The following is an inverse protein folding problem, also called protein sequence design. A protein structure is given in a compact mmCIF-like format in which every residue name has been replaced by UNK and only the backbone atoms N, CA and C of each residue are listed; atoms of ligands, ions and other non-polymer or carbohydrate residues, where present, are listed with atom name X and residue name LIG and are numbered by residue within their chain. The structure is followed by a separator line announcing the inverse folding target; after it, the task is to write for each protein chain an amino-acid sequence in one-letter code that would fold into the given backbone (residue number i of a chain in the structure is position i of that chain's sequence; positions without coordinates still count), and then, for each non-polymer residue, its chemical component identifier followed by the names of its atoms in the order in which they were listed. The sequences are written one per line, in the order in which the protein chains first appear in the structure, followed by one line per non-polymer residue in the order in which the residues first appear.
data_IF_712582290402
#
_entry.id   IF_712582290402
#
_cell.length_a   1.000
_cell.length_b   1.000
_cell.length_c   1.000
_cell.angle_alpha   90.00
_cell.angle_beta   90.00
_cell.angle_gamma   90.00
#
_symmetry.space_group_name_H-M   'P 1'
#
loop_
_entity.id
_entity.type
_entity.pdbx_description
1 polymer ?
#
# COMPACT_ATOMS: atom_id res chain seq x y z
N UNK A 1 -34.02 -22.84 8.07
CA UNK A 1 -32.75 -22.99 8.94
C UNK A 1 -32.74 -21.35 8.62
N UNK A 2 -33.02 -19.98 9.56
CA UNK A 2 -33.07 -18.89 9.04
C UNK A 2 -32.13 -18.54 8.44
N UNK A 3 -31.91 -17.85 7.10
CA UNK A 3 -30.77 -16.85 6.81
C UNK A 3 -31.40 -15.66 7.72
N UNK A 4 -30.06 -15.16 8.51
CA UNK A 4 -30.59 -14.17 9.41
C UNK A 4 -29.51 -12.79 8.08
N UNK A 5 -30.06 -12.18 6.79
CA UNK A 5 -29.86 -10.63 6.74
C UNK A 5 -29.95 -10.34 7.90
N UNK A 6 -28.07 -10.18 7.99
CA UNK A 6 -28.03 -8.53 9.23
C UNK A 6 -28.18 -7.50 8.13
N UNK A 7 -29.36 -6.82 8.34
CA UNK A 7 -29.40 -5.39 7.92
C UNK A 7 -28.45 -4.68 8.73
N UNK A 8 -28.16 -3.95 7.56
CA UNK A 8 -26.59 -3.35 7.51
C UNK A 8 -27.43 -1.52 8.50
N UNK A 9 -27.16 -1.80 9.55
CA UNK A 9 -27.29 -0.33 10.28
C UNK A 9 -26.55 0.78 9.65
N UNK A 10 -26.84 1.61 8.97
CA UNK A 10 -26.88 2.92 8.44
C UNK A 10 -25.22 3.72 8.91
N UNK A 11 -23.76 3.28 8.77
CA UNK A 11 -22.79 3.92 9.36
C UNK A 11 -22.09 3.02 10.17
N UNK A 12 -22.35 1.49 9.41
CA UNK A 12 -21.60 0.48 10.21
C UNK A 12 -20.82 0.10 8.90
N UNK A 13 -19.20 -1.03 8.94
CA UNK A 13 -18.66 -1.28 7.75
C UNK A 13 -19.40 -2.76 7.42
N UNK A 14 -19.81 -3.32 6.56
CA UNK A 14 -20.26 -4.27 5.65
C UNK A 14 -19.28 -4.87 5.07
N UNK A 15 -19.33 -6.15 5.91
CA UNK A 15 -17.78 -6.77 6.32
C UNK A 15 -18.32 -7.91 4.85
N UNK A 16 -19.29 -8.02 4.06
CA UNK A 16 -19.37 -9.05 2.98
C UNK A 16 -19.00 -7.89 1.22
N UNK A 17 -19.02 -6.75 1.82
CA UNK A 17 -18.50 -5.79 0.50
C UNK A 17 -17.29 -5.15 0.88
N UNK A 18 -16.08 -6.07 1.41
CA UNK A 18 -14.60 -5.11 1.52
C UNK A 18 -14.11 -4.81 0.36
N UNK A 19 -12.86 -3.92 0.74
CA UNK A 19 -12.13 -3.93 -0.69
C UNK A 19 -11.03 -5.22 -0.59
N UNK A 20 -10.38 -5.71 -0.90
CA UNK A 20 -9.56 -7.20 -1.37
C UNK A 20 -8.22 -6.13 -1.28
N UNK A 21 -7.66 -4.77 -1.53
CA UNK A 21 -6.24 -4.00 -1.56
C UNK A 21 -7.11 -2.72 -1.32
N UNK A 22 -5.92 -2.25 0.08
CA UNK A 22 -5.96 -0.91 0.41
C UNK A 22 -4.76 -0.23 -0.11
N UNK A 23 -4.63 0.53 -0.83
CA UNK A 23 -3.19 1.32 -0.81
C UNK A 23 -3.37 2.90 0.09
N UNK A 24 -2.17 3.01 0.74
CA UNK A 24 -2.25 3.80 2.19
C UNK A 24 -1.10 5.01 1.84
N UNK A 25 -1.31 6.17 1.28
CA UNK A 25 -0.32 7.54 2.11
C UNK A 25 -0.29 7.41 2.78
N UNK A 26 1.01 7.36 3.54
CA UNK A 26 1.03 7.85 5.09
C UNK A 26 1.29 9.45 5.14
N UNK A 27 0.73 10.35 4.59
CA UNK A 27 0.59 11.77 4.85
C UNK A 27 0.65 12.20 6.26
N UNK A 28 1.43 13.01 6.76
CA UNK A 28 1.09 14.67 8.08
C UNK A 28 2.46 14.29 9.62
N UNK A 29 3.11 12.88 9.23
CA UNK A 29 3.86 12.29 9.89
C UNK A 29 4.89 14.23 10.68
N UNK A 30 5.43 14.44 9.55
CA UNK A 30 6.24 15.48 10.40
C UNK A 30 5.50 16.70 10.98
N UNK A 31 4.25 16.67 10.40
CA UNK A 31 3.09 17.97 10.70
C UNK A 31 2.37 17.42 11.97
N UNK A 32 2.46 16.36 12.29
CA UNK A 32 2.00 15.81 13.60
C UNK A 32 3.14 15.87 14.57
N UNK A 33 4.37 15.72 14.30
CA UNK A 33 5.43 15.92 15.52
C UNK A 33 5.37 17.54 15.90
N UNK A 34 5.29 18.44 14.62
CA UNK A 34 5.51 19.57 14.85
C UNK A 34 4.13 20.65 15.63
N UNK A 35 3.26 19.50 15.56
CA UNK A 35 1.69 20.47 16.37
C UNK A 35 2.09 19.86 17.72
N UNK A 36 2.79 18.69 18.07
CA UNK A 36 3.01 18.75 19.42
C UNK A 36 4.86 18.96 19.87
N UNK A 37 5.54 20.23 19.57
CA UNK A 37 6.93 20.41 19.65
C UNK A 37 7.57 19.28 19.76
N UNK A 38 7.50 18.04 18.40
CA UNK A 38 8.45 17.52 18.60
C UNK A 38 9.20 17.02 17.54
N UNK A 39 10.71 16.22 17.99
CA UNK A 39 11.13 16.19 16.44
C UNK A 39 10.48 14.88 15.53
N UNK A 40 10.71 15.39 14.17
CA UNK A 40 10.04 14.99 12.69
C UNK A 40 10.40 13.36 13.04
N UNK A 41 11.51 12.77 13.55
CA UNK A 41 11.49 11.65 13.90
C UNK A 41 10.52 10.96 14.76
N UNK A 42 9.95 11.01 15.63
CA UNK A 42 8.87 11.07 16.75
C UNK A 42 7.45 10.60 15.69
N UNK A 43 7.42 11.53 14.87
CA UNK A 43 6.02 11.44 14.06
C UNK A 43 6.21 10.19 12.73
N UNK A 44 7.53 9.81 12.22
CA UNK A 44 7.69 8.80 11.49
C UNK A 44 7.81 7.43 12.48
N UNK A 45 8.09 7.33 14.04
CA UNK A 45 7.71 6.41 14.48
C UNK A 45 6.18 6.27 15.18
N UNK A 46 5.34 7.48 14.93
CA UNK A 46 3.96 6.98 15.64
C UNK A 46 3.95 6.52 14.54
N UNK A 47 3.57 6.89 13.16
CA UNK A 47 3.32 6.55 11.81
C UNK A 47 3.35 4.72 11.53
N UNK A 48 4.73 4.68 11.61
CA UNK A 48 5.61 2.83 11.90
C UNK A 48 4.11 2.40 12.65
N UNK A 49 3.79 2.79 13.79
CA UNK A 49 2.55 2.63 14.93
C UNK A 49 1.46 2.08 14.07
N UNK A 50 0.74 3.36 13.64
CA UNK A 50 -0.48 3.15 13.09
C UNK A 50 -0.36 2.30 11.52
N UNK A 51 1.00 2.39 10.82
CA UNK A 51 0.83 1.20 9.95
C UNK A 51 0.50 -0.27 10.94
N UNK A 52 1.07 -0.61 11.92
CA UNK A 52 1.62 -1.72 12.19
C UNK A 52 -0.42 -2.45 12.89
N UNK A 53 -0.94 -1.10 13.01
CA UNK A 53 -2.45 -0.94 14.17
C UNK A 53 -3.29 -1.25 12.84
N UNK A 54 -3.14 -0.80 12.15
CA UNK A 54 -3.70 -0.77 10.43
C UNK A 54 -3.86 -2.35 10.18
N UNK A 55 -2.57 -2.92 9.83
CA UNK A 55 -2.56 -3.83 9.50
C UNK A 55 -3.12 -5.02 10.15
N UNK A 56 -3.03 -4.82 11.53
CA UNK A 56 -3.58 -5.88 12.04
C UNK A 56 -5.62 -5.82 12.20
N UNK A 57 -5.82 -4.60 12.26
CA UNK A 57 -7.26 -4.35 12.10
C UNK A 57 -7.62 -4.52 10.27
N UNK A 58 -6.93 -4.25 9.79
CA UNK A 58 -7.31 -5.31 8.00
C UNK A 58 -7.26 -6.28 8.07
N UNK A 59 -6.33 -7.17 8.81
CA UNK A 59 -6.48 -9.06 8.88
C UNK A 59 -7.24 -8.93 9.74
N UNK A 60 -8.11 -8.28 10.37
CA UNK A 60 -8.80 -8.95 11.71
C UNK A 60 -10.43 -8.78 10.66
N UNK A 61 -10.72 -7.55 9.83
CA UNK A 61 -11.63 -7.57 8.87
C UNK A 61 -11.70 -8.52 7.17
N UNK A 62 -10.35 -9.10 7.53
CA UNK A 62 -10.27 -10.43 6.17
C UNK A 62 -10.74 -9.78 5.11
N UNK A 63 -9.56 -8.45 4.73
CA UNK A 63 -9.01 -7.45 3.90
C UNK A 63 -7.67 -8.10 3.20
N UNK A 64 -7.43 -8.63 2.36
CA UNK A 64 -6.12 -9.47 1.73
C UNK A 64 -5.05 -8.56 1.56
N UNK A 65 -4.66 -7.31 1.34
CA UNK A 65 -3.74 -6.69 1.18
C UNK A 65 -3.73 -5.59 1.40
N UNK A 66 -3.06 -5.14 2.05
CA UNK A 66 -2.67 -3.31 2.97
C UNK A 66 -0.97 -2.75 2.01
N UNK A 67 -1.17 -1.95 0.91
CA UNK A 67 0.05 -1.46 0.37
C UNK A 67 0.39 -0.34 1.22
N UNK A 68 1.22 0.24 1.22
CA UNK A 68 1.47 1.73 2.40
C UNK A 68 2.78 2.77 1.36
N UNK A 69 2.87 3.87 1.02
CA UNK A 69 3.81 4.24 0.58
C UNK A 69 4.57 5.01 1.91
N UNK A 70 5.74 4.11 2.14
CA UNK A 70 6.62 4.30 3.23
C UNK A 70 7.53 5.78 3.10
N UNK A 71 8.59 5.58 1.85
CA UNK A 71 9.52 5.99 0.69
C UNK A 71 9.27 6.55 -0.64
N UNK A 72 9.22 7.59 -0.82
CA UNK A 72 9.26 7.86 -2.36
C UNK A 72 10.70 8.09 -2.86
N UNK A 73 10.93 7.87 -4.22
CA UNK A 73 11.94 8.87 -4.39
C UNK A 73 12.74 9.77 -4.67
N UNK A 74 11.17 10.83 -4.54
CA UNK A 74 11.58 12.44 -4.27
C UNK A 74 12.02 12.42 -2.41
N UNK A 75 11.83 11.80 -1.74
CA UNK A 75 12.22 11.63 -0.50
C UNK A 75 13.83 11.48 0.00
N UNK A 76 14.61 11.48 -0.82
CA UNK A 76 15.89 11.65 -0.95
C UNK A 76 16.52 13.08 -0.68
N UNK A 77 15.67 14.49 -1.16
CA UNK A 77 15.60 15.30 -1.46
C UNK A 77 15.61 15.39 -0.15
N UNK A 78 14.78 15.36 1.30
CA UNK A 78 14.98 15.42 2.42
C UNK A 78 16.24 15.81 3.24
N UNK A 79 16.62 16.36 4.53
CA UNK A 79 17.76 16.61 5.01
C UNK A 79 18.61 14.98 5.65
N UNK A 80 19.35 15.32 5.45
CA UNK A 80 20.08 13.42 5.60
C UNK A 80 19.91 13.06 6.99
N UNK A 81 20.02 13.82 8.17
CA UNK A 81 19.46 13.22 9.20
C UNK A 81 18.06 12.79 9.33
N UNK A 82 17.31 13.51 8.21
CA UNK A 82 15.39 12.87 8.49
C UNK A 82 15.71 11.48 7.23
N UNK A 83 16.57 11.27 6.01
CA UNK A 83 16.40 10.16 5.51
C UNK A 83 16.85 9.18 6.73
N UNK A 84 18.47 9.43 6.86
CA UNK A 84 18.82 8.36 7.91
C UNK A 84 17.94 7.96 9.31
N UNK A 85 17.60 8.26 9.69
CA UNK A 85 16.13 8.33 10.84
C UNK A 85 15.39 7.62 10.45
N UNK A 86 14.71 7.49 9.25
CA UNK A 86 13.54 6.79 8.66
C UNK A 86 14.08 4.99 7.99
N UNK A 87 15.88 5.33 7.69
CA UNK A 87 16.09 3.99 7.00
C UNK A 87 16.48 3.10 8.27
N UNK A 88 16.77 3.87 9.86
CA UNK A 88 17.05 3.20 10.79
C UNK A 88 15.62 2.70 11.36
N UNK A 89 14.64 3.53 11.55
CA UNK A 89 13.69 3.12 11.79
C UNK A 89 13.11 1.57 10.95
N UNK A 90 13.23 1.39 9.89
CA UNK A 90 13.08 0.46 8.93
C UNK A 90 13.17 -0.80 9.47
N UNK A 91 15.21 -0.68 9.73
CA UNK A 91 15.65 -1.64 10.20
C UNK A 91 15.40 -2.07 11.55
N UNK A 92 14.69 -1.74 12.22
CA UNK A 92 14.42 -1.50 13.69
C UNK A 92 13.38 -2.33 13.47
N UNK A 93 12.36 -2.03 12.38
CA UNK A 93 11.01 -2.80 11.90
C UNK A 93 10.98 -3.97 11.87
N UNK A 94 12.09 -3.68 10.52
CA UNK A 94 12.58 -5.46 10.24
C UNK A 94 12.76 -6.21 10.41
N UNK A 95 14.03 -6.11 11.74
CA UNK A 95 14.05 -6.85 13.25
C UNK A 95 12.82 -7.46 13.84
N UNK A 96 12.32 -6.59 14.32
CA UNK A 96 10.88 -6.83 15.16
C UNK A 96 9.97 -7.85 14.38
N UNK A 97 9.84 -7.30 13.26
CA UNK A 97 8.67 -8.28 12.27
C UNK A 97 9.61 -10.22 11.65
N UNK A 98 10.81 -9.70 11.68
CA UNK A 98 11.40 -11.30 10.94
C UNK A 98 10.86 -12.23 12.56
N UNK A 99 11.20 -11.44 13.94
CA UNK A 99 11.12 -12.52 15.05
C UNK A 99 9.15 -12.80 15.27
N UNK A 100 8.43 -12.04 14.85
CA UNK A 100 6.81 -12.17 14.95
C UNK A 100 6.51 -12.77 13.78
N UNK A 101 6.54 -12.87 12.31
CA UNK A 101 5.47 -12.60 11.15
C UNK A 101 5.23 -13.98 10.68
N UNK A 102 5.87 -14.79 11.62
CA UNK A 102 5.80 -16.75 11.23
C UNK A 102 4.53 -16.90 12.20
N UNK A 103 4.34 -16.76 13.81
CA UNK A 103 3.68 -16.66 14.59
C UNK A 103 2.34 -16.06 14.47
N UNK A 104 2.23 -14.37 13.95
CA UNK A 104 1.40 -13.83 13.60
C UNK A 104 0.41 -13.50 12.39
N UNK A 105 1.12 -14.68 11.94
CA UNK A 105 0.72 -15.36 10.07
C UNK A 105 0.44 -13.92 9.43
N UNK A 106 1.68 -12.90 9.07
CA UNK A 106 1.93 -11.65 8.22
C UNK A 106 2.74 -11.35 7.43
N UNK A 107 2.61 -11.71 6.38
CA UNK A 107 3.26 -11.53 5.06
C UNK A 107 3.31 -10.05 4.62
N UNK A 108 5.37 -9.98 4.68
CA UNK A 108 5.70 -8.75 4.23
C UNK A 108 6.09 -8.56 2.72
N UNK A 109 5.98 -7.32 2.38
CA UNK A 109 6.47 -7.38 0.78
C UNK A 109 6.91 -6.25 0.52
N UNK A 110 7.66 -5.98 -0.05
CA UNK A 110 8.85 -4.30 -0.36
C UNK A 110 8.32 -4.26 -2.00
N UNK A 111 8.04 -3.00 -2.62
CA UNK A 111 7.67 -2.44 -3.62
C UNK A 111 8.96 -1.59 -4.20
N UNK A 112 9.67 -1.37 -4.65
CA UNK A 112 10.40 -0.24 -5.30
C UNK A 112 11.80 -0.35 -5.82
N UNK A 113 13.06 0.49 -6.09
CA UNK A 113 13.78 0.23 -6.50
C UNK A 113 14.61 -0.25 -5.37
N UNK A 114 14.84 -1.49 -4.38
CA UNK A 114 15.83 -2.19 -3.31
C UNK A 114 17.63 -1.78 -3.76
N UNK A 115 17.98 -1.25 -5.27
CA UNK A 115 19.54 -1.19 -5.47
C UNK A 115 19.98 -0.46 -4.98
N UNK A 116 19.77 0.66 -4.54
CA UNK A 116 19.91 1.95 -3.92
C UNK A 116 20.16 1.93 -2.30
N UNK A 117 19.70 1.09 -1.21
CA UNK A 117 19.42 0.60 0.03
C UNK A 117 21.42 0.09 0.58
N UNK A 118 21.74 0.13 1.66
CA UNK A 118 22.80 -0.79 2.03
C UNK A 118 23.02 -1.83 1.81
N UNK A 119 23.43 -2.74 1.82
CA UNK A 119 23.55 -3.77 1.85
C UNK A 119 22.69 -4.69 2.90
N UNK A 120 23.23 -4.38 4.09
CA UNK A 120 22.47 -4.66 5.21
C UNK A 120 21.40 -4.72 5.27
N UNK A 121 20.08 -3.17 4.86
CA UNK A 121 19.18 -3.44 4.77
C UNK A 121 18.58 -4.18 3.71
N UNK A 122 19.02 -4.29 2.72
CA UNK A 122 18.61 -5.43 1.19
C UNK A 122 18.64 -6.68 1.95
N UNK A 123 19.58 -7.43 2.88
CA UNK A 123 19.97 -8.35 3.15
C UNK A 123 18.82 -9.14 4.08
N UNK A 124 18.40 -7.98 5.34
CA UNK A 124 16.71 -8.05 6.08
C UNK A 124 16.07 -8.24 5.21
N UNK A 125 15.94 -7.16 4.28
CA UNK A 125 14.80 -7.25 3.23
C UNK A 125 14.48 -8.53 2.51
N UNK A 126 15.37 -9.49 1.90
CA UNK A 126 15.60 -10.72 1.27
C UNK A 126 15.56 -11.74 2.47
N UNK A 127 15.61 -11.63 3.36
CA UNK A 127 15.25 -12.63 5.03
C UNK A 127 13.59 -12.28 4.92
N UNK A 128 13.62 -11.45 5.07
CA UNK A 128 11.89 -10.84 5.03
C UNK A 128 10.88 -11.82 4.23
N UNK A 129 11.71 -11.14 3.17
CA UNK A 129 10.86 -11.95 1.68
C UNK A 129 10.82 -13.42 1.83
N UNK A 130 12.03 -14.12 2.15
CA UNK A 130 12.00 -15.59 2.34
C UNK A 130 11.11 -15.47 3.50
N UNK A 131 10.93 -15.41 4.59
CA UNK A 131 10.34 -15.74 5.41
C UNK A 131 8.28 -15.26 5.05
N UNK A 132 8.05 -14.41 5.09
CA UNK A 132 7.00 -13.99 3.59
C UNK A 132 6.05 -15.17 2.76
N UNK A 133 7.31 -15.76 2.24
CA UNK A 133 7.05 -16.74 0.78
C UNK A 133 6.29 -18.10 1.54
N UNK A 134 6.71 -18.17 2.99
CA UNK A 134 6.26 -19.22 3.58
C UNK A 134 5.13 -19.44 4.40
N UNK A 135 4.19 -18.18 4.62
CA UNK A 135 3.28 -17.51 5.31
C UNK A 135 1.76 -17.50 4.41
N UNK A 136 1.37 -17.92 4.87
CA UNK A 136 -0.39 -17.46 3.81
C UNK A 136 -1.03 -16.83 4.57
N UNK A 137 -2.24 -15.90 3.50
CA UNK A 137 -3.46 -14.63 4.30
C UNK A 137 -2.72 -13.40 4.25
N UNK A 138 -3.43 -12.45 4.70
CA UNK A 138 -3.09 -11.16 4.85
C UNK A 138 -1.64 -10.80 4.53
N UNK A 139 -1.45 -9.88 3.29
CA UNK A 139 0.14 -9.36 3.01
C UNK A 139 0.24 -8.03 3.18
N UNK A 140 0.70 -7.27 4.27
CA UNK A 140 0.87 -5.81 3.90
C UNK A 140 2.56 -5.43 2.91
N UNK A 141 2.26 -4.84 2.14
CA UNK A 141 3.48 -4.12 0.97
C UNK A 141 3.89 -3.07 1.34
N UNK A 142 5.12 -2.78 1.07
CA UNK A 142 5.80 -1.44 1.61
C UNK A 142 6.62 -1.17 0.56
N UNK A 143 5.97 0.42 -0.32
CA UNK A 143 6.54 0.78 -1.41
C UNK A 143 7.94 1.79 -0.50
N UNK A 144 9.44 1.17 -0.66
CA UNK A 144 10.21 1.92 -0.44
C UNK A 144 11.12 2.03 -1.52
N UNK A 145 11.75 3.59 -1.85
CA UNK A 145 12.60 4.38 -2.81
C UNK A 145 11.90 3.45 -4.25
N UNK A 146 10.32 4.50 -4.17
CA UNK A 146 9.06 3.89 -5.26
C UNK A 146 8.57 5.54 -5.85
N UNK A 147 8.55 5.11 -7.22
CA UNK A 147 7.82 6.00 -7.66
C UNK A 147 6.87 5.81 -8.82
N UNK A 148 5.91 5.97 -9.18
CA UNK A 148 5.26 5.14 -10.15
C UNK A 148 5.54 5.55 -11.76
N UNK A 149 6.30 6.98 -11.87
CA UNK A 149 7.00 6.85 -12.95
C UNK A 149 8.06 6.15 -13.05
N UNK A 150 8.61 5.91 -12.19
CA UNK A 150 10.20 5.23 -11.85
C UNK A 150 9.93 3.62 -12.60
N UNK A 151 8.97 3.13 -11.42
CA UNK A 151 8.28 2.08 -12.07
C UNK A 151 7.95 1.57 -13.40
N UNK A 152 7.11 2.46 -13.85
CA UNK A 152 6.85 2.23 -15.28
C UNK A 152 7.80 2.52 -16.22
N UNK A 153 9.02 3.35 -16.27
CA UNK A 153 10.36 3.15 -16.77
C UNK A 153 10.86 1.77 -16.25
N UNK A 154 11.23 1.47 -15.31
CA UNK A 154 11.91 0.09 -14.79
C UNK A 154 11.32 -1.02 -16.05
N UNK A 155 9.94 -1.39 -15.84
CA UNK A 155 8.98 -1.92 -16.37
C UNK A 155 8.82 -2.04 -17.92
N UNK A 156 9.52 -0.60 -18.54
CA UNK A 156 9.47 -0.49 -20.50
C UNK A 156 10.62 -0.68 -20.40
N UNK A 157 11.76 -0.90 -19.25
CA UNK A 157 13.43 -0.67 -20.04
C UNK A 157 13.60 -2.64 -19.91
N UNK A 158 13.11 -3.04 -18.80
CA UNK A 158 12.83 -4.62 -18.94
C UNK A 158 12.36 -5.16 -20.00
N UNK A 159 10.94 -4.75 -20.67
CA UNK A 159 10.30 -5.11 -21.47
C UNK A 159 11.12 -5.08 -22.71
N UNK A 160 11.78 -4.21 -22.92
CA UNK A 160 12.68 -3.65 -24.21
C UNK A 160 14.07 -4.62 -24.04
N UNK A 161 14.62 -5.05 -23.11
CA UNK A 161 15.63 -5.83 -22.87
C UNK A 161 14.93 -7.69 -23.14
N UNK A 162 14.12 -7.91 -22.82
CA UNK A 162 13.52 -9.55 -23.05
C UNK A 162 13.26 -9.15 -25.01
N UNK A 163 12.56 -8.07 -25.53
CA UNK A 163 12.91 -7.83 -27.18
C UNK A 163 14.15 -8.17 -27.67
N UNK A 164 15.35 -6.97 -27.29
CA UNK A 164 16.43 -7.56 -27.74
C UNK A 164 16.90 -8.86 -27.55
N UNK A 165 16.67 -9.02 -26.57
CA UNK A 165 17.14 -11.06 -25.89
C UNK A 165 16.58 -11.71 -26.79
N UNK A 166 15.39 -11.46 -27.78
CA UNK A 166 14.52 -12.69 -28.78
C UNK A 166 13.77 -13.28 -27.38
N UNK A 167 13.78 -12.91 -26.36
CA UNK A 167 12.69 -13.99 -25.31
C UNK A 167 11.01 -13.25 -25.66
N UNK A 168 11.14 -11.97 -26.36
CA UNK A 168 9.83 -11.94 -25.85
C UNK A 168 9.41 -10.78 -27.96
N UNK A 169 8.18 -10.59 -28.25
CA UNK A 169 7.94 -9.80 -29.43
C UNK A 169 7.18 -8.37 -28.54
N UNK A 170 8.21 -7.45 -29.43
CA UNK A 170 7.29 -6.47 -29.43
C UNK A 170 5.72 -5.91 -29.39
N UNK A 171 5.12 -6.49 -30.50
CA UNK A 171 3.54 -6.52 -30.53
C UNK A 171 3.35 -7.71 -29.57
N UNK A 172 3.32 -8.32 -28.76
CA UNK A 172 2.97 -9.49 -27.77
C UNK A 172 2.74 -8.34 -26.68
N UNK A 173 2.81 -7.26 -26.24
CA UNK A 173 3.02 -6.82 -25.25
C UNK A 173 1.27 -6.09 -25.30
N UNK A 174 0.77 -6.58 -23.84
CA UNK A 174 -1.06 -6.17 -23.31
C UNK A 174 -0.61 -5.40 -22.24
N UNK A 175 -1.88 -4.92 -21.48
CA UNK A 175 -1.70 -4.11 -20.31
C UNK A 175 -1.11 -5.67 -19.30
N UNK A 176 -1.85 -6.66 -19.01
CA UNK A 176 -1.66 -7.33 -18.19
C UNK A 176 -0.44 -7.99 -18.60
N UNK A 177 0.30 -7.99 -19.80
CA UNK A 177 1.94 -8.67 -19.68
C UNK A 177 2.83 -7.54 -19.63
N UNK A 178 2.34 -6.51 -19.66
CA UNK A 178 3.59 -5.55 -18.81
C UNK A 178 2.97 -5.10 -17.32
N UNK A 179 2.14 -5.25 -16.59
CA UNK A 179 1.92 -5.36 -15.50
C UNK A 179 3.27 -6.60 -14.87
N UNK A 180 3.34 -7.74 -15.51
CA UNK A 180 4.20 -8.52 -15.29
C UNK A 180 6.04 -7.77 -15.05
N UNK A 181 6.03 -6.87 -15.58
CA UNK A 181 7.09 -6.49 -15.39
C UNK A 181 7.22 -5.33 -14.30
N UNK A 182 6.16 -5.00 -13.38
CA UNK A 182 5.89 -3.54 -12.11
C UNK A 182 6.39 -4.50 -10.90
N UNK A 183 6.84 -3.48 -10.14
CA UNK A 183 7.25 -4.44 -8.97
C UNK A 183 6.23 -4.88 -8.12
N UNK A 184 5.05 -4.49 -8.30
CA UNK A 184 3.64 -5.06 -7.76
C UNK A 184 2.61 -6.43 -8.77
N UNK A 185 3.86 -7.27 -9.28
CA UNK A 185 3.72 -8.36 -10.44
C UNK A 185 3.24 -9.34 -9.36
N UNK A 186 1.93 -9.95 -9.76
CA UNK A 186 1.39 -10.80 -8.96
C UNK A 186 0.42 -10.09 -7.59
N UNK A 187 0.27 -8.61 -7.55
CA UNK A 187 -1.01 -8.66 -6.43
C UNK A 187 -1.65 -7.76 -7.72
N UNK A 188 -3.27 -7.95 -6.93
CA UNK A 188 -4.34 -6.90 -7.54
C UNK A 188 -4.14 -5.52 -7.67
N UNK A 189 -4.42 -4.74 -8.08
CA UNK A 189 -4.76 -3.60 -8.32
C UNK A 189 -5.66 -2.97 -7.07
N UNK A 190 -5.54 -2.10 -6.57
CA UNK A 190 -5.79 -1.73 -5.38
C UNK A 190 -7.46 -1.25 -5.45
N UNK A 191 -8.22 -1.30 -4.76
CA UNK A 191 -9.91 -1.01 -4.64
C UNK A 191 -10.09 -0.20 -4.55
N UNK A 192 -9.10 0.63 -2.83
CA UNK A 192 -9.08 1.58 -2.43
C UNK A 192 -7.80 2.45 -1.96
N UNK A 193 -7.90 3.68 -2.45
CA UNK A 193 -6.43 4.40 -1.94
C UNK A 193 -6.57 5.29 -1.06
N UNK A 194 -6.77 5.33 0.16
CA UNK A 194 -6.70 6.19 1.08
C UNK A 194 -5.33 7.54 1.46
N UNK A 195 -5.73 8.58 1.39
CA UNK A 195 -4.66 9.57 1.83
C UNK A 195 -5.19 10.39 3.03
N UNK A 196 -4.47 10.13 4.38
CA UNK A 196 -4.98 11.19 5.15
C UNK A 196 -4.16 12.80 5.03
N UNK A 197 -4.02 13.58 5.90
CA UNK A 197 -3.55 14.71 5.97
C UNK A 197 -3.65 15.80 4.80
N UNK A 198 -4.90 16.44 4.51
CA UNK A 198 -5.77 16.81 3.73
C UNK A 198 -5.12 17.38 2.66
N UNK A 199 -4.17 16.25 2.06
CA UNK A 199 -3.71 16.63 0.48
C UNK A 199 -4.25 15.46 -0.29
N UNK A 200 -4.74 16.31 -1.73
CA UNK A 200 -6.15 15.83 -2.59
C UNK A 200 -5.25 15.31 -3.25
N UNK A 201 -4.07 14.49 -3.75
CA UNK A 201 -3.08 13.90 -4.83
C UNK A 201 -2.51 12.59 -4.37
N UNK A 202 -2.06 12.08 -5.42
CA UNK A 202 -1.59 10.63 -5.32
C UNK A 202 0.18 10.74 -5.12
N UNK A 203 0.84 12.07 -5.64
CA UNK A 203 2.14 12.59 -5.44
C UNK A 203 2.84 11.11 -6.12
N UNK A 204 2.56 10.54 -7.50
CA UNK A 204 3.28 9.47 -8.03
C UNK A 204 2.95 8.01 -7.44
N UNK A 205 2.25 7.81 -6.19
CA UNK A 205 2.16 6.47 -6.25
C UNK A 205 1.25 6.17 -6.67
N UNK A 206 1.81 4.38 -7.21
CA UNK A 206 1.25 3.39 -7.53
C UNK A 206 -0.06 4.05 -8.90
N UNK A 207 0.75 4.98 -10.11
CA UNK A 207 0.30 5.22 -11.41
C UNK A 207 -1.18 4.60 -11.87
N UNK A 208 0.26 3.20 -12.35
CA UNK A 208 -0.62 2.47 -13.60
C UNK A 208 -1.35 1.62 -12.39
N UNK A 209 -1.45 1.28 -11.12
CA UNK A 209 -2.83 0.55 -10.08
C UNK A 209 -3.66 0.97 -9.89
N UNK A 210 -3.58 2.12 -9.85
CA UNK A 210 -4.73 2.90 -9.34
C UNK A 210 -5.81 3.28 -10.22
N UNK A 211 -5.77 3.02 -11.45
CA UNK A 211 -6.21 3.43 -12.82
C UNK A 211 -8.01 3.11 -12.31
N UNK A 212 -8.32 2.37 -11.76
CA UNK A 212 -9.55 1.94 -11.31
C UNK A 212 -9.80 2.15 -9.68
N UNK A 213 -8.92 2.48 -9.41
CA UNK A 213 -8.85 2.55 -7.71
C UNK A 213 -10.05 3.44 -7.45
N UNK A 214 -11.04 3.58 -6.32
CA UNK A 214 -11.59 4.50 -5.50
C UNK A 214 -10.88 5.11 -4.45
N UNK A 215 -11.03 6.59 -4.49
CA UNK A 215 -9.59 7.80 -3.44
C UNK A 215 -10.67 8.16 -2.35
N UNK A 216 -10.33 8.00 -1.57
CA UNK A 216 -10.44 9.12 -0.07
C UNK A 216 -9.63 9.90 0.54
N UNK A 217 -10.15 10.86 0.77
CA UNK A 217 -9.27 11.50 1.38
C UNK A 217 -9.65 12.31 2.67
N UNK A 218 -9.37 12.52 3.73
CA UNK A 218 -9.41 13.17 4.87
C UNK A 218 -8.29 14.06 5.31
N UNK A 219 -8.58 14.97 6.56
CA UNK A 219 -7.59 16.07 7.44
C UNK A 219 -7.20 15.57 8.19
N UNK A 220 -7.49 14.31 8.58
CA UNK A 220 -6.75 13.05 9.87
C UNK A 220 -5.26 13.23 9.85
N UNK A 221 -3.96 13.64 10.36
CA UNK A 221 -3.03 13.58 10.21
C UNK A 221 -2.29 11.95 10.19
N UNK A 222 -1.28 11.48 9.63
CA UNK A 222 -1.40 9.56 9.54
C UNK A 222 -1.23 9.26 11.13
N UNK A 223 -0.42 9.87 12.14
CA UNK A 223 -0.22 9.29 13.17
C UNK A 223 -1.57 9.47 14.04
N UNK A 224 -2.36 9.72 13.73
CA UNK A 224 -3.70 10.17 14.84
C UNK A 224 -5.00 9.53 13.61
N UNK A 225 -4.47 8.71 12.60
CA UNK A 225 -5.45 7.67 11.59
C UNK A 225 -5.68 6.75 12.28
N UNK A 226 -6.76 7.00 13.19
CA UNK A 226 -7.51 5.13 13.91
C UNK A 226 -8.29 4.55 12.95
N UNK A 227 -8.63 3.52 13.60
CA UNK A 227 -9.81 1.96 12.83
C UNK A 227 -11.42 3.01 12.77
N UNK A 228 -11.62 4.05 13.34
CA UNK A 228 -12.75 4.69 13.44
C UNK A 228 -12.81 5.59 11.71
N UNK A 229 -11.69 5.87 11.72
CA UNK A 229 -11.15 7.32 10.21
C UNK A 229 -11.17 5.69 9.27
N UNK A 230 -10.20 4.87 9.34
CA UNK A 230 -10.42 3.74 8.23
C UNK A 230 -11.92 3.04 8.16
N UNK A 231 -12.48 2.87 9.33
CA UNK A 231 -14.21 2.25 8.87
C UNK A 231 -14.93 3.53 8.13
N UNK A 232 -14.76 4.94 8.56
CA UNK A 232 -15.29 6.34 7.45
C UNK A 232 -14.90 5.66 6.16
N UNK A 233 -13.38 5.64 5.55
CA UNK A 233 -13.21 5.06 3.91
C UNK A 233 -14.00 3.98 3.25
N UNK A 234 -13.92 3.16 4.56
CA UNK A 234 -14.07 1.88 3.96
C UNK A 234 -15.45 1.67 3.65
N UNK A 235 -16.58 2.60 4.62
CA UNK A 235 -18.04 3.32 4.22
C UNK A 235 -18.50 3.50 2.96
N UNK A 236 -17.22 5.24 2.90
CA UNK A 236 -17.43 5.45 1.65
C UNK A 236 -17.18 5.04 0.55
N UNK A 237 -16.13 3.63 0.50
CA UNK A 237 -16.30 3.24 -0.92
C UNK A 237 -17.13 1.96 -0.99
N UNK A 238 -17.73 1.80 0.52
CA UNK A 238 -19.04 0.89 0.01
C UNK A 238 -20.42 1.43 -0.56
N UNK A 239 -20.36 2.86 -0.15
CA UNK A 239 -21.79 3.76 -1.17
C UNK A 239 -21.21 4.00 -2.15
N UNK A 240 -20.18 3.56 -3.26
CA UNK A 240 -19.59 3.79 -4.82
C UNK A 240 -20.50 3.08 -5.21
N UNK A 241 -21.04 2.95 -6.26
CA UNK A 241 -21.29 2.14 -7.75
C UNK A 241 -19.92 1.60 -8.47
N UNK A 242 -19.19 1.21 -8.46
CA UNK A 242 -17.92 0.69 -9.55
C UNK A 242 -18.53 0.35 -10.66
N UNK A 243 -18.02 1.27 -11.73
CA UNK A 243 -18.95 0.37 -12.98
C UNK A 243 -17.95 0.39 -14.03
N UNK A 244 -16.60 0.00 -13.64
CA UNK A 244 -15.41 0.14 -14.70
C UNK A 244 -16.10 0.27 -16.61
N UNK A 245 -16.34 1.41 -16.72
CA UNK A 245 -16.76 1.83 -18.01
C UNK A 245 -18.06 1.47 -18.08
N UNK A 246 -18.91 0.73 -17.93
CA UNK A 246 -20.30 -0.12 -18.19
C UNK A 246 -21.62 0.70 -17.74
N UNK A 247 -22.94 0.52 -19.00
CA UNK A 247 -23.99 0.90 -18.30
C UNK A 247 -24.59 0.28 -17.35
N UNK A 248 -25.25 1.24 -16.80
CA UNK A 248 -26.44 -0.30 -15.64
C UNK A 248 -27.64 -0.50 -16.85
N UNK A 249 -27.62 -1.86 -16.86
CA UNK A 249 -28.57 -2.56 -17.72
C UNK A 249 -29.84 -2.31 -16.39
N UNK A 250 -31.04 -0.91 -17.03
CA UNK A 250 -32.04 -1.15 -17.25
C UNK A 250 -32.85 -2.55 -17.36
N UNK A 251 -33.17 -2.59 -15.71
CA UNK A 251 -34.21 -3.63 -15.24
C UNK A 251 -35.42 -3.64 -15.86
N UNK A 252 -35.41 -3.86 -17.51
CA UNK A 252 -37.13 -3.97 -17.95
C UNK A 252 -37.95 -4.37 -17.07
N UNK A 253 -38.74 -3.25 -16.51
CA UNK A 253 -39.88 -3.87 -15.63
C UNK A 253 -40.95 -4.65 -16.21
#
# INVERSE_FOLDING_TARGET
MGLFSRENKAGQVDLNNLPCHVAVIMDGNGRWAQKRALPRSAGHKAGAETFRRLGTYCKNLGIDYLTVYAFSTENWKRPKDEVDGIMKLLEQYLHECIDTMEKDGNRLRFLGDLSVLTPELRALIDETNEISSRIEGFQANVCLNYGGRDEILHAARAFARDCAAGKRDVDSLTEEGFSHYLYSDGLPDPDLLIRPGGEKRISNYLLWQCAYSEFYFCDTLWPDFDEKEFDKALIAYQQRERRFGGLKQEKQK
#
